data_IF_896642336080
#
_entry.id   IF_896642336080
#
_cell.length_a   1.000
_cell.length_b   1.000
_cell.length_c   1.000
_cell.angle_alpha   90.00
_cell.angle_beta   90.00
_cell.angle_gamma   90.00
#
_symmetry.space_group_name_H-M   'P 1'
#
loop_
_entity.id
_entity.type
_entity.pdbx_description
1 polymer ?
#
# COMPACT_ATOMS: atom_id res chain seq x y z
N UNK A 1 10.31 18.67 7.20
CA UNK A 1 11.48 17.83 6.57
C UNK A 1 10.46 16.90 5.60
N UNK A 2 10.08 17.26 4.50
CA UNK A 2 9.05 16.64 3.30
C UNK A 2 9.77 15.16 3.67
N UNK A 3 9.01 14.25 3.70
CA UNK A 3 9.21 12.56 3.83
C UNK A 3 9.53 12.38 1.98
N UNK A 4 10.21 11.88 1.52
CA UNK A 4 10.30 11.87 0.20
C UNK A 4 9.61 10.47 -0.34
N UNK A 5 10.36 9.84 0.89
CA UNK A 5 9.46 8.28 0.43
C UNK A 5 8.36 7.37 0.86
N UNK A 6 8.16 6.79 0.26
CA UNK A 6 6.36 6.39 0.49
C UNK A 6 6.75 5.24 1.89
N UNK A 7 5.66 5.51 2.77
CA UNK A 7 5.26 4.98 4.02
C UNK A 7 3.96 4.65 4.03
N UNK A 8 4.28 3.29 5.45
CA UNK A 8 3.11 3.00 6.23
C UNK A 8 2.59 3.33 6.87
N UNK A 9 0.85 3.73 7.43
CA UNK A 9 0.54 4.40 8.57
C UNK A 9 -0.73 3.36 8.62
N UNK A 10 -0.52 2.49 9.74
CA UNK A 10 -1.63 1.54 10.53
C UNK A 10 -3.21 2.05 11.21
N UNK A 11 -3.95 2.72 10.74
CA UNK A 11 -4.60 3.60 10.92
C UNK A 11 -6.30 2.42 12.27
N UNK A 12 -5.90 1.79 11.85
CA UNK A 12 -6.62 0.45 12.86
C UNK A 12 -5.87 -0.70 12.25
N UNK A 13 -5.93 -2.30 13.38
CA UNK A 13 -5.94 -3.75 13.28
C UNK A 13 -6.32 -4.12 12.14
N UNK A 14 -5.43 -4.72 11.28
CA UNK A 14 -5.22 -4.93 10.08
C UNK A 14 -5.58 -4.29 8.76
N UNK A 15 -5.57 -2.92 8.88
CA UNK A 15 -6.17 -2.17 8.06
C UNK A 15 -4.47 -0.69 7.87
N UNK A 16 -3.56 -0.86 6.82
CA UNK A 16 -2.78 -0.22 6.09
C UNK A 16 -2.87 0.83 5.16
N UNK A 17 -2.30 1.90 5.04
CA UNK A 17 -2.24 3.31 4.31
C UNK A 17 -1.34 3.51 3.96
N UNK A 18 -1.00 3.23 2.79
CA UNK A 18 0.62 3.42 1.75
C UNK A 18 0.61 4.78 0.90
N UNK A 19 0.95 5.81 2.30
CA UNK A 19 0.96 7.35 1.60
C UNK A 19 2.21 7.47 0.55
N UNK A 20 2.34 7.99 -0.42
CA UNK A 20 2.98 8.75 -1.23
C UNK A 20 3.25 9.81 -1.29
N UNK A 21 4.01 11.11 -0.53
CA UNK A 21 3.95 12.21 -0.33
C UNK A 21 4.75 12.73 -1.24
N UNK A 22 5.09 12.42 -2.53
CA UNK A 22 5.43 13.22 -3.70
C UNK A 22 4.49 14.06 -3.80
N UNK A 23 4.31 15.34 -4.47
CA UNK A 23 2.94 16.50 -4.15
C UNK A 23 2.31 15.97 -6.17
N UNK A 24 2.75 15.11 -6.67
CA UNK A 24 2.34 15.33 -8.23
C UNK A 24 0.94 14.64 -8.69
N UNK A 25 0.50 15.43 -9.19
CA UNK A 25 -0.81 15.27 -10.24
C UNK A 25 -1.37 14.13 -10.70
N UNK A 26 -0.71 13.02 -10.16
CA UNK A 26 -1.27 11.96 -10.42
C UNK A 26 -0.84 10.93 -9.31
N UNK A 27 -0.98 11.41 -8.77
CA UNK A 27 -1.04 10.74 -6.51
C UNK A 27 -2.29 10.06 -6.74
N UNK A 28 -2.41 8.84 -6.05
CA UNK A 28 -3.26 8.40 -5.23
C UNK A 28 -3.02 7.82 -4.06
N UNK A 29 -2.77 7.74 -3.06
CA UNK A 29 -2.95 6.94 -1.28
C UNK A 29 -3.37 5.52 -2.20
N UNK A 30 -2.70 4.71 -1.77
CA UNK A 30 -3.11 3.28 -1.74
C UNK A 30 -3.00 2.72 -0.16
N UNK A 31 -3.49 1.20 0.05
CA UNK A 31 -2.99 0.32 1.08
C UNK A 31 -3.76 -1.05 1.43
N UNK A 32 -4.02 -1.36 2.12
CA UNK A 32 -4.36 -2.85 1.93
C UNK A 32 -4.92 -3.09 3.27
N UNK A 33 -6.09 -4.37 3.12
CA UNK A 33 -6.85 -4.52 4.74
C UNK A 33 -6.80 -5.84 4.61
N UNK A 34 -6.11 -6.46 5.71
CA UNK A 34 -5.85 -7.85 5.98
C UNK A 34 -6.61 -8.30 7.40
N UNK A 35 -7.03 -9.42 7.22
CA UNK A 35 -7.48 -10.49 8.21
C UNK A 35 -6.27 -11.62 9.11
N UNK A 36 -5.20 -11.33 7.88
CA UNK A 36 -3.74 -12.59 8.48
C UNK A 36 -4.26 -13.77 7.53
N UNK A 37 -5.49 -13.88 6.66
CA UNK A 37 -5.70 -15.08 5.20
C UNK A 37 -5.59 -14.43 4.37
N UNK A 38 -6.20 -13.40 4.47
CA UNK A 38 -6.69 -12.41 2.85
C UNK A 38 -6.34 -11.31 3.09
N UNK A 39 -5.74 -11.00 2.08
CA UNK A 39 -5.47 -9.45 1.71
C UNK A 39 -6.27 -9.14 0.67
N UNK A 40 -7.11 -7.44 0.89
CA UNK A 40 -7.91 -6.43 -0.18
C UNK A 40 -6.83 -5.70 -0.36
N UNK A 41 -6.64 -5.62 -1.55
CA UNK A 41 -5.82 -4.62 -2.18
C UNK A 41 -6.91 -2.95 -2.22
N UNK A 42 -6.42 -1.75 -1.78
CA UNK A 42 -7.37 -0.93 -1.78
C UNK A 42 -6.43 0.24 -2.56
N UNK A 43 -7.02 0.92 -3.75
CA UNK A 43 -6.38 1.36 -5.33
C UNK A 43 -5.01 0.96 -5.02
N UNK A 44 -4.33 1.70 -6.49
CA UNK A 44 -2.76 1.08 -6.74
C UNK A 44 -2.14 2.47 -6.99
N UNK A 45 -0.78 1.86 -6.32
CA UNK A 45 0.59 3.25 -6.64
C UNK A 45 0.27 3.24 -8.27
N UNK A 46 -0.27 4.27 -8.62
CA UNK A 46 -0.81 4.54 -10.00
C UNK A 46 0.42 5.25 -11.16
N UNK A 47 1.67 4.45 -10.96
CA UNK A 47 2.32 4.07 -11.86
C UNK A 47 3.33 2.81 -11.59
N UNK A 48 3.85 2.30 -12.68
CA UNK A 48 4.57 1.05 -12.62
C UNK A 48 5.50 1.01 -11.60
N UNK A 49 6.10 1.81 -11.77
CA UNK A 49 7.54 2.23 -10.81
C UNK A 49 6.73 2.11 -9.27
N UNK A 50 5.64 2.41 -8.63
CA UNK A 50 5.66 2.47 -8.16
C UNK A 50 4.84 1.37 -7.07
N UNK A 51 4.09 1.04 -8.15
CA UNK A 51 3.45 -0.73 -7.33
C UNK A 51 3.87 -2.02 -7.03
N UNK A 52 5.43 -2.12 -7.58
CA UNK A 52 6.07 -2.69 -6.81
C UNK A 52 6.60 -2.71 -5.41
N UNK A 53 6.71 -1.18 -5.11
CA UNK A 53 6.97 -1.13 -3.53
C UNK A 53 6.30 -1.09 -3.13
N UNK A 54 4.75 -0.43 -3.14
CA UNK A 54 3.05 -1.40 -2.53
C UNK A 54 3.18 -2.32 -2.37
N UNK A 55 3.96 -3.48 -2.88
CA UNK A 55 3.82 -4.92 -3.05
C UNK A 55 4.87 -5.52 -1.94
N UNK A 56 5.84 -4.93 -1.94
CA UNK A 56 6.97 -4.95 -1.15
C UNK A 56 6.60 -4.59 0.41
N UNK A 57 6.02 -3.32 0.45
CA UNK A 57 5.38 -3.22 1.80
C UNK A 57 4.25 -3.72 2.06
N UNK A 58 3.28 -4.39 2.07
CA UNK A 58 2.48 -5.37 2.07
C UNK A 58 3.39 -6.68 2.12
N UNK A 59 4.61 -6.88 1.60
CA UNK A 59 5.58 -8.39 2.33
C UNK A 59 5.79 -8.46 3.41
N UNK A 60 6.59 -6.76 3.51
CA UNK A 60 7.15 -6.59 4.83
C UNK A 60 6.23 -6.03 6.02
N UNK A 61 4.59 -6.31 6.21
CA UNK A 61 4.53 -5.60 6.57
C UNK A 61 3.45 -7.50 7.71
N UNK A 62 3.92 -8.18 7.26
CA UNK A 62 4.11 -9.91 7.58
C UNK A 62 2.83 -10.09 6.88
N UNK A 63 1.56 -9.66 5.96
CA UNK A 63 0.64 -10.16 5.66
C UNK A 63 0.70 -11.11 4.29
N UNK A 64 -0.23 -11.66 4.01
CA UNK A 64 -0.74 -12.63 2.75
C UNK A 64 -0.60 -11.45 1.92
N UNK A 65 0.19 -12.05 0.41
CA UNK A 65 0.02 -10.95 -0.44
C UNK A 65 -1.48 -11.13 -1.21
N UNK A 66 -2.27 -9.94 -1.77
CA UNK A 66 -3.22 -10.07 -2.66
C UNK A 66 -3.43 -10.71 -3.73
N UNK A 67 -4.33 -11.10 -4.30
CA UNK A 67 -4.68 -12.01 -5.22
C UNK A 67 -5.76 -11.74 -6.28
N UNK A 68 -5.42 -11.66 -7.38
CA UNK A 68 -6.74 -11.40 -8.29
C UNK A 68 -8.22 -12.59 -7.60
N UNK A 69 -9.31 -11.90 -7.36
CA UNK A 69 -10.27 -12.71 -7.33
C UNK A 69 -10.51 -13.20 -9.41
N UNK A 70 -11.26 -14.41 -9.37
CA UNK A 70 -12.20 -15.18 -10.58
C UNK A 70 -12.96 -14.89 -10.75
#
# INVERSE_FOLDING_TARGET
>A
MPVDDPYLIRPAPGVYAYVQPDGGRRLDNAGFVSDGRRTLLVGTAAAERRAPALREAAAAAGVPLPRPVA
#
